data_IF_074655372976
#
_entry.id   IF_074655372976
#
_cell.length_a   1.000
_cell.length_b   1.000
_cell.length_c   1.000
_cell.angle_alpha   90.00
_cell.angle_beta   90.00
_cell.angle_gamma   90.00
#
_symmetry.space_group_name_H-M   'P 1'
#
loop_
_entity.id
_entity.type
_entity.pdbx_description
1 polymer ?
#
# COMPACT_ATOMS: atom_id res chain seq x y z
N UNK A 1 13.64 -7.41 13.94
CA UNK A 1 14.06 -6.69 12.41
C UNK A 1 12.51 -6.06 11.85
N UNK A 2 12.44 -4.56 11.60
CA UNK A 2 10.85 -4.14 11.11
C UNK A 2 11.13 -5.14 9.47
N UNK A 3 9.73 -5.68 9.39
CA UNK A 3 9.57 -6.36 8.37
C UNK A 3 9.13 -5.01 7.33
N UNK A 4 10.04 -4.60 6.31
CA UNK A 4 9.88 -3.39 5.44
C UNK A 4 8.66 -4.29 4.66
N UNK A 5 7.65 -3.31 4.83
CA UNK A 5 6.50 -4.08 3.47
C UNK A 5 6.35 -4.13 2.56
N UNK A 6 6.37 -5.48 2.12
CA UNK A 6 7.00 -5.35 0.40
C UNK A 6 5.56 -4.74 -0.54
N UNK A 7 6.44 -3.60 -1.21
CA UNK A 7 5.42 -2.98 -2.03
C UNK A 7 6.01 -3.07 -3.39
N UNK A 8 4.62 -3.33 -4.08
CA UNK A 8 4.62 -3.70 -5.25
C UNK A 8 4.44 -2.33 -6.10
N UNK A 9 5.25 -2.44 -7.78
CA UNK A 9 4.95 -1.30 -8.12
C UNK A 9 3.40 -1.23 -9.17
N UNK A 10 2.96 -0.87 -8.71
CA UNK A 10 1.62 -0.26 -9.82
C UNK A 10 2.08 0.88 -10.71
N UNK A 11 2.30 1.14 -11.77
CA UNK A 11 2.44 2.30 -12.84
C UNK A 11 3.28 3.71 -11.73
N UNK A 12 4.38 2.99 -11.14
CA UNK A 12 4.87 4.17 -10.49
C UNK A 12 4.13 4.86 -8.98
N UNK A 13 3.47 3.92 -8.42
CA UNK A 13 2.62 3.55 -7.13
C UNK A 13 3.19 2.14 -6.63
N UNK A 14 3.81 2.39 -5.42
CA UNK A 14 4.36 1.41 -4.30
C UNK A 14 2.91 0.95 -3.53
N UNK A 15 2.30 -0.32 -3.94
CA UNK A 15 1.18 -0.64 -3.36
C UNK A 15 1.32 -1.61 -2.27
N UNK A 16 1.29 -1.71 -1.34
CA UNK A 16 1.66 -2.42 0.62
C UNK A 16 0.88 -3.77 0.36
N UNK A 17 1.45 -4.86 -0.23
CA UNK A 17 0.85 -6.71 -0.13
C UNK A 17 0.98 -6.69 1.33
N UNK A 18 -0.28 -6.38 1.92
CA UNK A 18 -0.37 -7.10 3.66
C UNK A 18 -1.74 -7.38 3.74
N UNK A 19 -1.60 -8.19 4.87
CA UNK A 19 -2.59 -8.55 5.31
C UNK A 19 -3.29 -7.78 6.74
N UNK A 20 -4.47 -7.83 6.96
CA UNK A 20 -5.10 -7.67 8.29
C UNK A 20 -4.25 -7.53 9.38
N UNK A 21 -3.36 -8.61 9.51
CA UNK A 21 -2.02 -9.17 10.83
C UNK A 21 -1.01 -8.50 10.38
N UNK A 22 -0.29 -8.47 9.25
CA UNK A 22 0.99 -7.70 9.32
C UNK A 22 0.95 -5.87 9.06
N UNK A 23 -0.18 -6.04 9.06
CA UNK A 23 -0.94 -3.96 9.04
C UNK A 23 -0.93 -4.14 10.49
N UNK A 24 -1.48 -4.53 11.18
CA UNK A 24 -1.69 -4.39 12.68
C UNK A 24 -0.07 -4.19 12.95
N UNK A 25 0.76 -5.59 13.00
CA UNK A 25 1.81 -5.66 13.09
C UNK A 25 2.96 -4.28 13.19
N UNK A 26 3.19 -3.98 11.66
CA UNK A 26 3.25 -2.79 11.28
C UNK A 26 2.76 -1.43 11.61
N UNK A 27 2.11 -1.34 11.75
CA UNK A 27 1.30 -0.19 12.60
C UNK A 27 2.06 0.32 14.04
N UNK A 28 1.80 -1.16 15.20
CA UNK A 28 2.44 -1.47 16.60
C UNK A 28 3.75 -0.93 16.40
N UNK A 29 4.49 -1.60 15.58
CA UNK A 29 6.34 -1.00 15.48
C UNK A 29 6.28 0.18 15.46
N UNK A 30 5.55 1.22 14.09
CA UNK A 30 5.71 2.25 14.25
C UNK A 30 5.37 3.18 14.97
N UNK A 31 4.12 2.62 16.16
CA UNK A 31 3.71 3.55 17.57
C UNK A 31 4.48 3.32 18.44
N UNK A 32 5.48 2.24 18.57
CA UNK A 32 6.42 1.64 19.27
C UNK A 32 7.76 2.87 19.03
N UNK A 33 7.87 3.14 17.99
CA UNK A 33 8.97 4.37 17.38
C UNK A 33 8.70 6.00 17.23
N UNK A 34 7.44 5.69 17.93
CA UNK A 34 6.88 7.06 18.20
C UNK A 34 6.83 7.67 16.78
N UNK A 35 6.65 7.16 15.42
CA UNK A 35 7.04 7.18 14.10
C UNK A 35 5.76 8.46 13.47
N UNK A 36 5.87 9.55 13.15
CA UNK A 36 4.65 10.17 12.44
C UNK A 36 4.12 9.62 10.98
N UNK A 37 2.89 9.89 11.00
CA UNK A 37 2.69 9.62 8.92
C UNK A 37 1.46 9.14 8.78
N UNK A 38 0.92 8.38 7.61
CA UNK A 38 -0.24 8.21 7.33
C UNK A 38 -0.37 7.23 6.61
N UNK A 39 -1.71 6.69 6.56
CA UNK A 39 -1.83 5.53 5.63
C UNK A 39 -3.30 5.57 4.52
N UNK A 40 -2.41 5.69 3.43
CA UNK A 40 -3.25 5.59 2.13
C UNK A 40 -4.18 4.06 2.01
N UNK A 41 -5.43 4.19 1.57
CA UNK A 41 -5.95 3.76 1.42
C UNK A 41 -6.73 3.46 -0.31
N UNK A 42 -6.02 3.28 -1.42
CA UNK A 42 -6.22 3.37 -2.45
C UNK A 42 -6.27 2.14 -3.31
N UNK A 43 -7.83 2.11 -4.42
CA UNK A 43 -8.04 1.16 -5.11
C UNK A 43 -7.33 1.79 -6.84
N UNK A 44 -7.42 1.12 -7.83
CA UNK A 44 -7.18 1.20 -9.30
C UNK A 44 -7.51 2.65 -9.48
N UNK A 45 -8.50 3.02 -9.43
CA UNK A 45 -8.98 4.58 -9.33
C UNK A 45 -8.01 5.57 -8.95
N UNK A 46 -7.13 5.20 -7.74
CA UNK A 46 -6.20 6.28 -6.94
C UNK A 46 -5.00 6.35 -7.96
N UNK A 47 -4.67 5.14 -8.11
CA UNK A 47 -3.17 4.27 -9.73
C UNK A 47 -3.67 5.16 -10.35
N UNK A 48 -4.58 5.25 -11.12
CA UNK A 48 -4.93 5.90 -12.18
C UNK A 48 -5.13 7.45 -11.93
N UNK A 49 -5.39 8.16 -11.33
CA UNK A 49 -5.28 9.54 -10.82
C UNK A 49 -3.95 10.05 -10.79
N UNK A 50 -2.95 9.22 -10.20
CA UNK A 50 -1.35 9.10 -9.79
C UNK A 50 -1.19 9.11 -11.02
N UNK A 51 -1.71 9.10 -12.39
CA UNK A 51 -0.65 9.37 -13.43
C UNK A 51 -1.00 10.39 -14.27
N UNK A 52 -2.09 10.86 -13.82
CA UNK A 52 -1.99 12.49 -14.42
C UNK A 52 -1.76 13.45 -13.11
N UNK A 53 -1.51 13.44 -12.10
CA UNK A 53 -1.15 14.40 -11.00
C UNK A 53 0.00 13.36 -9.86
N UNK A 54 1.03 13.94 -10.33
CA UNK A 54 2.52 13.60 -9.98
C UNK A 54 2.60 13.88 -8.15
N UNK A 55 1.83 15.13 -7.61
CA UNK A 55 2.11 14.96 -6.12
C UNK A 55 0.91 14.35 -5.71
N UNK A 56 0.41 14.34 -6.07
CA UNK A 56 -0.72 12.83 -5.60
C UNK A 56 -0.26 11.45 -5.78
N UNK A 57 0.71 10.95 -6.35
CA UNK A 57 1.53 9.86 -6.58
C UNK A 57 2.93 9.94 -5.53
N UNK A 58 3.07 10.94 -5.64
CA UNK A 58 4.27 11.34 -4.10
C UNK A 58 3.82 11.33 -2.86
N UNK A 59 1.87 11.59 -2.55
CA UNK A 59 1.65 11.32 -1.38
C UNK A 59 1.72 10.19 -0.93
N UNK A 60 1.10 9.01 -2.51
CA UNK A 60 0.90 7.62 -2.21
C UNK A 60 2.02 6.80 -2.34
N UNK A 61 3.30 7.67 -2.04
CA UNK A 61 4.68 7.04 -2.42
C UNK A 61 5.17 7.01 -1.19
N UNK A 62 4.83 8.87 -0.31
CA UNK A 62 5.64 8.78 0.76
C UNK A 62 4.62 8.37 2.06
N UNK A 63 3.38 7.49 2.26
CA UNK A 63 2.76 7.29 2.79
C UNK A 63 3.46 5.41 4.06
N UNK A 64 3.00 5.61 4.67
CA UNK A 64 3.93 4.46 5.88
C UNK A 64 2.97 2.91 5.02
N UNK A 65 2.11 3.18 4.53
CA UNK A 65 1.27 2.02 4.13
C UNK A 65 -0.09 2.63 3.27
N UNK A 66 0.43 2.04 1.45
CA UNK A 66 -0.50 1.73 0.63
C UNK A 66 -1.32 1.06 0.18
N UNK A 67 -2.50 0.49 1.18
CA UNK A 67 -3.48 -0.48 1.09
C UNK A 67 -4.57 -0.48 -0.08
N UNK A 68 -4.30 -1.79 -0.62
CA UNK A 68 -5.59 -1.69 -1.66
C UNK A 68 -6.86 -1.05 -1.10
N UNK A 69 -7.60 -0.50 -1.76
CA UNK A 69 -8.96 -0.34 -1.62
C UNK A 69 -9.93 -1.37 -2.30
N UNK A 70 -10.47 -2.37 -1.56
CA UNK A 70 -11.21 -3.39 -2.22
C UNK A 70 -10.77 -4.92 -2.94
N UNK A 71 -11.83 -4.93 -3.54
CA UNK A 71 -11.49 -6.67 -4.07
C UNK A 71 -11.03 -7.13 -5.08
N UNK A 72 -10.43 -6.13 -5.70
CA UNK A 72 -9.64 -6.30 -7.43
C UNK A 72 -8.33 -6.37 -7.33
N UNK A 73 -7.61 -5.73 -6.17
CA UNK A 73 -6.02 -6.15 -5.50
C UNK A 73 -6.29 -7.51 -5.11
N UNK A 74 -6.84 -7.85 -4.40
CA UNK A 74 -7.56 -9.84 -4.49
C UNK A 74 -7.62 -10.67 -4.96
N UNK A 75 -8.42 -10.07 -6.25
CA UNK A 75 -8.61 -10.76 -7.44
C UNK A 75 -7.38 -11.21 -8.25
N UNK A 76 -6.62 -9.99 -8.36
CA UNK A 76 -5.29 -9.74 -9.25
C UNK A 76 -4.49 -10.92 -7.98
N UNK A 77 -4.08 -10.93 -7.18
CA UNK A 77 -3.62 -11.71 -6.14
C UNK A 77 -3.78 -13.03 -6.08
N UNK A 78 -5.30 -13.32 -6.22
CA UNK A 78 -5.92 -14.36 -6.63
C UNK A 78 -5.62 -15.19 -7.85
N UNK A 79 -5.88 -14.28 -8.72
CA UNK A 79 -5.69 -14.44 -10.31
C UNK A 79 -4.11 -15.21 -10.59
N UNK A 80 -2.66 -14.07 -9.98
CA UNK A 80 -1.69 -14.42 -10.36
C UNK A 80 -1.35 -15.92 -9.33
N UNK A 81 -2.16 -16.72 -8.56
CA UNK A 81 -1.54 -17.55 -7.49
C UNK A 81 -1.69 -19.12 -8.49
N UNK A 82 -2.71 -18.90 -9.41
CA UNK A 82 -2.95 -19.92 -10.30
C UNK A 82 -2.77 -20.31 -11.91
N UNK A 83 -1.30 -20.05 -11.76
CA UNK A 83 -0.73 -20.41 -12.84
C UNK A 83 1.15 -20.78 -12.65
#
# INVERSE_FOLDING_TARGET
>A
MAMESKRVDVLGVGISAINLDSAKREILLRLEKKEKGYICVTGVHGVIEAQDDSRFRKVLNESFLTTPDGMPMVWVSWLKKYH
#
